data_IF_976897602883
#
_entry.id   IF_976897602883
#
_cell.length_a   1.000
_cell.length_b   1.000
_cell.length_c   1.000
_cell.angle_alpha   90.00
_cell.angle_beta   90.00
_cell.angle_gamma   90.00
#
_symmetry.space_group_name_H-M   'P 1'
#
loop_
_entity.id
_entity.type
_entity.pdbx_description
1 polymer ?
#
# COMPACT_ATOMS: atom_id res chain seq x y z
N UNK A 1 -32.17 5.29 13.09
CA UNK A 1 -30.79 4.24 12.56
C UNK A 1 -30.27 4.46 11.17
N UNK A 2 -29.94 5.60 10.63
CA UNK A 2 -29.54 5.38 9.27
C UNK A 2 -29.32 4.19 8.83
N UNK A 3 -29.78 3.24 7.97
CA UNK A 3 -29.24 2.18 7.34
C UNK A 3 -28.19 1.83 6.82
N UNK A 4 -26.86 1.34 7.07
CA UNK A 4 -25.62 1.41 6.70
C UNK A 4 -25.36 1.04 5.57
N UNK A 5 -25.22 2.17 4.29
CA UNK A 5 -24.92 1.95 3.21
C UNK A 5 -23.93 1.57 2.30
N UNK A 6 -23.66 0.79 1.32
CA UNK A 6 -22.29 0.28 0.87
C UNK A 6 -22.32 1.18 0.17
N UNK A 7 -20.51 1.05 -0.67
CA UNK A 7 -19.93 1.68 -1.23
C UNK A 7 -20.25 1.21 -2.70
N UNK A 8 -20.31 1.88 -3.78
CA UNK A 8 -19.87 1.44 -5.23
C UNK A 8 -19.04 1.32 -5.36
N UNK A 9 -19.07 0.46 -6.76
CA UNK A 9 -17.24 0.22 -7.44
C UNK A 9 -17.97 1.84 -8.39
N UNK A 10 -17.27 2.60 -8.68
CA UNK A 10 -16.72 4.06 -9.25
C UNK A 10 -15.90 3.62 -10.36
N UNK A 11 -14.90 2.80 -10.48
CA UNK A 11 -14.09 2.25 -11.45
C UNK A 11 -13.31 0.96 -11.29
N UNK A 12 -13.04 0.37 -12.26
CA UNK A 12 -12.07 -0.95 -12.15
C UNK A 12 -11.01 -0.24 -12.95
N UNK A 13 -9.40 -0.62 -12.48
CA UNK A 13 -8.51 -0.48 -12.98
C UNK A 13 -7.63 -1.79 -13.07
N UNK A 14 -6.68 -1.94 -14.49
CA UNK A 14 -6.27 -2.87 -14.60
C UNK A 14 -4.50 -2.49 -14.20
N UNK A 15 -3.78 -3.02 -13.48
CA UNK A 15 -2.69 -2.66 -12.82
C UNK A 15 -1.54 -2.76 -14.12
N UNK A 16 -0.36 -2.34 -14.30
CA UNK A 16 0.19 -1.96 -15.57
C UNK A 16 1.27 -2.40 -15.18
N UNK A 17 1.75 -3.80 -16.29
CA UNK A 17 3.35 -3.86 -16.12
C UNK A 17 4.52 -2.86 -16.58
N UNK A 18 5.10 -2.92 -16.07
CA UNK A 18 6.62 -2.16 -15.70
C UNK A 18 7.92 -2.63 -14.82
N UNK A 19 8.80 -2.29 -15.08
CA UNK A 19 9.75 -2.30 -14.52
C UNK A 19 10.38 -0.98 -13.83
N UNK A 20 11.06 -1.46 -12.41
CA UNK A 20 11.57 -0.46 -11.20
C UNK A 20 13.19 -0.32 -10.57
N UNK A 21 13.61 0.40 -10.02
CA UNK A 21 14.67 -0.21 -9.55
C UNK A 21 16.04 -0.65 -10.52
N UNK A 22 16.87 -1.36 -10.33
CA UNK A 22 17.59 -1.96 -11.25
C UNK A 22 17.01 -3.01 -12.13
N UNK A 23 15.80 -2.87 -12.80
CA UNK A 23 15.18 -3.18 -13.57
C UNK A 23 14.21 -4.79 -13.10
N UNK A 24 13.72 -4.53 -12.05
CA UNK A 24 12.45 -5.43 -10.94
C UNK A 24 11.61 -5.28 -11.49
N UNK A 25 10.90 -6.08 -12.29
CA UNK A 25 9.63 -6.40 -12.70
C UNK A 25 8.24 -6.42 -11.67
N UNK A 26 7.68 -5.49 -11.80
CA UNK A 26 6.15 -5.23 -11.25
C UNK A 26 5.04 -4.81 -12.07
N UNK A 27 4.18 -4.86 -11.64
CA UNK A 27 2.64 -4.46 -11.72
C UNK A 27 2.15 -3.25 -10.52
N UNK A 28 2.42 -1.83 -11.95
CA UNK A 28 1.76 -0.50 -11.58
C UNK A 28 0.45 -0.53 -11.14
N UNK A 29 0.33 -0.53 -10.30
CA UNK A 29 -1.59 -0.40 -9.74
C UNK A 29 -2.47 0.79 -9.62
N UNK A 30 -1.69 1.90 -9.07
CA UNK A 30 -1.92 3.20 -8.45
C UNK A 30 -0.73 3.71 -9.44
N UNK A 31 -1.03 4.81 -10.21
CA UNK A 31 -0.39 5.42 -10.48
C UNK A 31 -0.48 7.26 -10.56
N UNK A 32 -0.06 7.83 -11.21
CA UNK A 32 0.57 9.79 -10.80
C UNK A 32 -0.92 10.31 -11.23
N UNK A 33 -1.87 9.83 -12.50
CA UNK A 33 -3.07 10.16 -12.84
C UNK A 33 -4.21 9.56 -11.91
N UNK A 34 -3.50 8.73 -10.65
CA UNK A 34 -5.32 8.69 -9.62
C UNK A 34 -4.23 9.07 -8.27
N UNK A 35 -3.65 9.90 -8.01
CA UNK A 35 -3.15 10.51 -6.92
C UNK A 35 -3.73 11.41 -6.09
N UNK A 36 -4.61 12.27 -7.07
CA UNK A 36 -5.14 12.94 -6.83
C UNK A 36 -7.15 12.78 -6.35
N UNK A 37 -7.73 11.16 -7.17
CA UNK A 37 -8.21 10.95 -6.84
C UNK A 37 -8.16 9.70 -5.57
N UNK A 38 -7.00 9.23 -5.71
CA UNK A 38 -7.12 8.40 -4.28
C UNK A 38 -6.09 8.99 -3.23
N UNK A 39 -5.98 10.27 -2.89
CA UNK A 39 -5.57 10.76 -1.82
C UNK A 39 -5.99 10.47 -0.64
N UNK A 40 -5.05 9.89 0.67
CA UNK A 40 -3.42 9.88 0.33
C UNK A 40 -2.38 8.97 -0.33
N UNK A 41 -2.98 8.28 -1.23
CA UNK A 41 -2.53 7.17 -1.73
C UNK A 41 -1.71 7.31 -2.95
N UNK A 42 -0.31 7.66 -2.84
CA UNK A 42 0.81 8.08 -4.19
C UNK A 42 0.68 6.91 -5.15
N UNK A 43 1.54 5.88 -4.69
CA UNK A 43 1.37 4.94 -5.67
C UNK A 43 1.04 3.44 -4.74
N UNK A 44 0.86 2.32 -5.62
CA UNK A 44 0.65 0.98 -5.25
C UNK A 44 1.64 0.28 -6.44
N UNK A 45 2.61 -0.68 -6.37
CA UNK A 45 3.31 -1.65 -6.91
C UNK A 45 3.10 -2.87 -6.23
N UNK A 46 2.75 -3.60 -7.37
CA UNK A 46 2.52 -5.14 -6.77
C UNK A 46 4.21 -5.89 -7.54
N UNK A 47 5.06 -6.53 -6.80
CA UNK A 47 5.90 -7.06 -7.04
C UNK A 47 5.75 -8.03 -6.82
N UNK A 48 6.08 -9.32 -7.92
CA UNK A 48 6.11 -10.73 -8.39
C UNK A 48 6.36 -11.44 -9.05
N UNK A 49 7.70 -12.83 -8.78
CA UNK A 49 8.62 -13.68 -9.92
C UNK A 49 8.88 -14.50 -9.54
N UNK A 50 8.38 -15.80 -9.62
CA UNK A 50 9.79 -16.95 -9.43
C UNK A 50 10.80 -16.99 -10.64
N UNK A 51 11.19 -16.50 -11.21
CA UNK A 51 12.57 -15.83 -11.67
C UNK A 51 13.42 -15.14 -11.78
N UNK A 52 14.66 -15.37 -10.78
CA UNK A 52 15.54 -14.61 -10.05
C UNK A 52 15.89 -13.02 -10.95
N UNK A 53 16.04 -13.50 -12.39
CA UNK A 53 16.61 -12.25 -13.40
C UNK A 53 15.28 -11.06 -13.18
N UNK A 54 14.00 -11.55 -12.83
CA UNK A 54 13.19 -10.27 -12.77
C UNK A 54 13.05 -9.51 -11.59
N UNK A 55 13.84 -9.94 -10.30
CA UNK A 55 13.97 -9.08 -9.04
C UNK A 55 15.43 -9.30 -8.52
N UNK A 56 16.16 -10.33 -8.93
CA UNK A 56 17.67 -10.23 -7.85
C UNK A 56 18.16 -8.50 -8.44
N UNK A 57 18.27 -7.95 -8.94
CA UNK A 57 18.79 -6.48 -8.93
C UNK A 57 18.46 -5.82 -8.20
N UNK A 58 17.36 -5.69 -7.98
CA UNK A 58 16.39 -4.95 -6.61
C UNK A 58 16.50 -3.39 -6.54
N UNK A 59 16.48 -2.76 -5.49
CA UNK A 59 16.54 -1.52 -5.68
C UNK A 59 18.05 -1.45 -5.22
N UNK A 60 18.80 -0.38 -5.60
CA UNK A 60 19.98 -0.06 -5.27
C UNK A 60 19.65 1.26 -4.77
N UNK A 61 20.59 2.21 -3.71
CA UNK A 61 20.66 3.29 -3.19
C UNK A 61 20.04 4.18 -4.00
N UNK A 62 18.63 5.06 -3.27
CA UNK A 62 17.95 5.47 -4.15
C UNK A 62 17.28 6.71 -3.10
N UNK A 63 16.82 8.29 -3.10
CA UNK A 63 16.19 8.80 -1.87
C UNK A 63 15.29 8.76 -2.19
N UNK A 64 14.41 9.30 -1.05
CA UNK A 64 13.37 9.56 -0.63
C UNK A 64 12.82 11.08 -0.13
N UNK A 65 12.09 11.70 -0.27
CA UNK A 65 11.42 13.18 0.72
C UNK A 65 10.11 13.26 0.02
N UNK A 66 9.45 13.50 1.60
CA UNK A 66 7.95 14.15 1.94
C UNK A 66 6.91 13.26 1.89
N UNK A 67 7.10 12.03 2.10
CA UNK A 67 6.03 10.96 1.60
C UNK A 67 6.64 9.81 2.30
N UNK A 68 5.69 8.49 3.08
CA UNK A 68 6.26 7.14 3.57
C UNK A 68 6.00 6.50 2.38
N UNK A 69 6.86 4.93 2.71
CA UNK A 69 6.52 3.73 1.95
C UNK A 69 6.43 3.20 2.97
N UNK A 70 5.68 2.07 2.30
CA UNK A 70 4.95 0.50 2.91
C UNK A 70 5.52 -0.52 2.19
N UNK A 71 6.38 -1.19 2.88
CA UNK A 71 7.05 -2.60 1.77
C UNK A 71 6.19 -3.80 2.85
N UNK A 72 5.17 -4.56 1.75
CA UNK A 72 4.94 -5.62 2.44
C UNK A 72 5.07 -6.92 2.11
N UNK A 73 6.14 -7.60 2.51
CA UNK A 73 6.47 -9.00 1.80
C UNK A 73 4.99 -10.30 1.78
N UNK A 74 4.81 -10.49 1.07
CA UNK A 74 4.18 -12.35 1.01
C UNK A 74 4.89 -13.39 0.74
N UNK A 75 6.06 -13.40 -0.03
CA UNK A 75 7.07 -14.39 -0.08
C UNK A 75 8.51 -13.62 -0.39
N UNK A 76 9.53 -14.29 0.09
CA UNK A 76 10.77 -14.48 -0.32
C UNK A 76 11.32 -13.29 0.92
N UNK A 77 12.62 -12.65 0.60
CA UNK A 77 13.30 -12.09 1.65
C UNK A 77 14.02 -10.93 0.86
N UNK A 78 13.98 -10.14 1.59
CA UNK A 78 14.20 -8.73 1.31
C UNK A 78 15.34 -7.85 2.05
N UNK A 79 16.35 -7.88 2.24
CA UNK A 79 17.53 -6.92 2.95
C UNK A 79 16.91 -5.35 2.57
N UNK A 80 16.42 -4.16 3.54
CA UNK A 80 16.87 -3.40 3.65
C UNK A 80 17.88 -2.36 4.08
N UNK A 81 18.52 -1.48 3.70
CA UNK A 81 19.93 -0.46 4.64
C UNK A 81 19.26 1.14 4.05
N UNK A 82 19.57 1.75 4.56
CA UNK A 82 19.53 3.30 5.07
C UNK A 82 21.12 4.24 5.12
N UNK A 83 20.87 5.27 4.83
CA UNK A 83 21.79 6.63 4.94
C UNK A 83 21.67 6.70 6.53
N UNK A 84 21.38 6.11 7.46
CA UNK A 84 21.32 6.42 8.99
C UNK A 84 21.77 5.11 9.45
N UNK A 85 22.34 4.07 9.14
CA UNK A 85 23.35 2.89 9.34
C UNK A 85 22.07 2.14 9.71
N UNK A 86 20.96 2.20 9.37
CA UNK A 86 19.54 1.17 9.74
C UNK A 86 19.85 0.31 9.08
N UNK A 87 19.19 -1.44 9.13
CA UNK A 87 19.36 -2.32 8.16
C UNK A 87 18.62 -3.38 8.70
N UNK A 88 17.79 -4.07 8.05
CA UNK A 88 16.90 -4.91 8.39
C UNK A 88 16.39 -6.14 7.37
N UNK A 89 16.33 -7.44 7.86
CA UNK A 89 15.70 -8.24 6.91
C UNK A 89 13.99 -8.80 7.02
N UNK A 90 13.70 -8.50 6.11
CA UNK A 90 12.24 -8.31 6.04
C UNK A 90 11.98 -10.02 4.90
N UNK A 91 11.20 -10.21 5.90
CA UNK A 91 10.54 -12.07 5.31
C UNK A 91 9.52 -12.04 5.03
N UNK A 92 8.63 -13.35 4.96
CA UNK A 92 7.36 -13.86 4.29
C UNK A 92 6.57 -12.92 5.61
N UNK A 93 5.55 -12.18 4.80
CA UNK A 93 4.49 -11.18 6.05
C UNK A 93 4.75 -10.43 6.53
N UNK A 94 6.13 -10.24 6.77
CA UNK A 94 6.74 -8.64 7.73
C UNK A 94 6.34 -7.61 6.65
N UNK A 95 6.21 -6.70 7.51
CA UNK A 95 6.20 -4.91 6.68
C UNK A 95 7.35 -4.29 7.45
N UNK A 96 7.42 -3.15 6.20
CA UNK A 96 8.49 -1.89 6.73
C UNK A 96 7.23 -1.06 6.87
N UNK A 97 7.26 -0.09 7.71
CA UNK A 97 6.28 1.40 7.64
C UNK A 97 7.95 2.21 7.66
N UNK A 98 8.12 2.97 6.33
CA UNK A 98 9.72 3.91 6.55
C UNK A 98 8.97 5.41 6.50
N UNK A 99 8.65 6.38 7.06
CA UNK A 99 8.69 8.30 7.18
C UNK A 99 10.10 8.69 6.02
N UNK A 100 9.94 9.08 5.31
CA UNK A 100 11.32 9.51 4.12
C UNK A 100 11.10 11.11 4.95
N UNK A 101 10.24 11.50 4.83
CA UNK A 101 10.29 13.00 6.20
C UNK A 101 11.37 13.85 4.83
N UNK A 102 12.35 14.67 5.80
CA UNK A 102 13.55 15.67 4.65
C UNK A 102 13.94 15.07 4.17
N UNK A 103 14.46 13.40 4.38
CA UNK A 103 15.20 12.46 3.37
C UNK A 103 15.46 11.98 3.68
N UNK A 104 15.95 10.53 2.86
CA UNK A 104 16.61 9.29 3.47
C UNK A 104 16.81 8.50 2.17
N UNK A 105 18.39 8.42 1.88
CA UNK A 105 18.64 7.16 1.23
C UNK A 105 18.42 6.00 1.60
N UNK A 106 18.09 4.97 1.03
CA UNK A 106 18.45 3.72 1.17
C UNK A 106 17.91 2.86 0.07
N UNK A 107 18.36 1.51 0.26
CA UNK A 107 18.38 0.33 -0.76
C UNK A 107 17.38 -0.58 -0.14
N UNK A 108 16.64 -1.60 -1.24
CA UNK A 108 15.73 -3.04 -1.25
C UNK A 108 16.77 -3.42 -2.35
N UNK A 109 17.40 -4.95 -1.08
CA UNK A 109 17.81 -6.01 -2.05
C UNK A 109 17.36 -7.05 -1.93
N UNK A 110 17.15 -8.15 -2.71
CA UNK A 110 16.90 -9.48 -2.50
C UNK A 110 17.91 -10.35 -2.23
N UNK A 111 17.72 -11.30 -0.76
CA UNK A 111 18.20 -11.60 -0.20
C UNK A 111 17.80 -13.10 -0.36
N UNK A 112 17.63 -13.27 -1.40
CA UNK A 112 17.17 -15.28 -2.15
C UNK A 112 18.08 -15.14 -3.39
N UNK A 113 18.78 -16.12 -4.15
CA UNK A 113 19.30 -16.19 -5.43
C UNK A 113 18.23 -16.98 -6.25
N UNK A 114 16.67 -17.31 -5.95
CA UNK A 114 15.63 -18.48 -6.83
C UNK A 114 15.43 -18.31 -5.81
N UNK A 115 13.40 -18.45 -5.98
CA UNK A 115 12.68 -19.23 -5.14
C UNK A 115 11.41 -17.88 -6.10
N UNK A 116 9.81 -17.91 -5.23
CA UNK A 116 9.41 -16.66 -5.37
C UNK A 116 9.76 -15.62 -4.44
N UNK A 117 9.60 -14.31 -4.75
CA UNK A 117 9.77 -13.25 -4.44
C UNK A 117 8.47 -12.51 -4.29
N UNK A 118 7.58 -12.35 -3.97
CA UNK A 118 6.44 -11.16 -4.08
C UNK A 118 6.22 -10.15 -3.07
N UNK A 119 5.11 -9.26 -3.14
CA UNK A 119 5.15 -8.56 -1.93
C UNK A 119 4.53 -6.74 -2.72
N UNK A 120 4.14 -5.60 -1.90
CA UNK A 120 3.61 -4.75 -2.43
C UNK A 120 4.18 -3.96 -1.67
N UNK A 121 4.85 -2.52 -2.70
CA UNK A 121 5.39 -1.46 -1.93
C UNK A 121 4.52 0.02 -2.45
N UNK A 122 3.66 0.39 -1.05
CA UNK A 122 3.00 1.47 -1.11
C UNK A 122 3.42 3.06 -0.53
N UNK A 123 3.20 3.79 -1.40
CA UNK A 123 3.60 5.21 -1.38
C UNK A 123 2.65 5.91 -0.79
N UNK A 124 2.55 6.32 0.92
CA UNK A 124 1.30 7.68 1.06
C UNK A 124 1.84 8.84 1.55
N UNK A 125 1.36 10.00 1.23
CA UNK A 125 1.31 10.80 1.21
C UNK A 125 1.85 11.77 2.81
N UNK A 126 2.48 12.49 3.32
CA UNK A 126 2.36 13.10 3.96
C UNK A 126 1.81 14.92 4.02
N UNK A 127 1.11 15.11 5.02
CA UNK A 127 0.34 16.63 4.99
C UNK A 127 2.03 17.70 4.65
N UNK A 128 1.73 18.50 4.59
CA UNK A 128 2.77 19.53 4.08
C UNK A 128 3.56 19.83 5.03
N UNK A 129 3.24 20.15 6.20
CA UNK A 129 3.54 20.43 7.91
C UNK A 129 4.82 18.77 8.30
N UNK A 130 4.48 18.44 7.73
CA UNK A 130 5.31 16.87 8.38
C UNK A 130 6.04 16.42 7.32
N UNK A 131 5.84 16.82 5.93
CA UNK A 131 7.19 16.95 4.74
C UNK A 131 8.36 17.17 5.07
N UNK A 132 8.92 17.61 6.02
CA UNK A 132 10.05 17.71 6.75
C UNK A 132 10.41 17.72 7.95
N UNK A 133 9.87 16.31 8.27
CA UNK A 133 9.69 15.49 9.93
C UNK A 133 11.25 14.75 9.45
N UNK A 134 11.96 14.09 10.51
CA UNK A 134 12.99 13.28 10.51
C UNK A 134 12.57 12.04 10.34
N UNK A 135 13.34 11.35 9.32
CA UNK A 135 13.23 10.20 8.93
C UNK A 135 12.94 9.31 10.25
N UNK A 136 11.55 8.44 9.82
CA UNK A 136 11.43 7.43 10.57
C UNK A 136 10.98 6.05 9.88
N UNK A 137 11.62 4.58 10.63
CA UNK A 137 11.03 3.28 10.02
C UNK A 137 10.76 2.44 11.66
N UNK A 138 10.05 1.41 11.16
CA UNK A 138 9.69 0.52 11.63
C UNK A 138 9.37 -0.92 10.52
N UNK A 139 10.33 -2.20 11.38
CA UNK A 139 10.12 -3.22 10.69
C UNK A 139 9.16 -4.13 11.72
N UNK A 140 8.20 -4.70 10.81
CA UNK A 140 6.89 -5.27 11.71
C UNK A 140 7.05 -6.83 11.50
N UNK A 141 7.58 -7.47 11.56
CA UNK A 141 7.63 -9.11 11.85
C UNK A 141 6.64 -9.67 11.67
N UNK A 142 6.65 -10.91 11.06
CA UNK A 142 4.24 -11.46 10.69
C UNK A 142 4.24 -11.49 11.90
N UNK A 143 4.46 -11.89 12.77
CA UNK A 143 4.14 -12.59 14.11
C UNK A 143 3.28 -11.21 14.78
N UNK A 144 3.83 -9.77 14.69
CA UNK A 144 3.69 -8.63 15.23
C UNK A 144 2.32 -8.04 14.47
N UNK A 145 2.10 -8.37 13.11
CA UNK A 145 1.22 -7.79 12.38
C UNK A 145 -0.11 -8.49 13.30
N UNK A 146 -1.08 -7.75 13.56
CA UNK A 146 -2.51 -8.26 13.95
C UNK A 146 -3.13 -9.15 13.33
N UNK A 147 -4.22 -9.84 13.27
CA UNK A 147 -5.29 -10.89 12.73
C UNK A 147 -5.68 -11.32 13.59
N UNK A 148 -7.41 -11.37 12.72
CA UNK A 148 -7.94 -12.10 13.37
C UNK A 148 -9.04 -12.80 12.08
N UNK A 149 -9.94 -13.44 12.21
CA UNK A 149 -11.04 -14.38 11.52
C UNK A 149 -12.21 -14.23 11.85
N UNK A 150 -13.06 -13.77 10.75
CA UNK A 150 -14.70 -13.38 10.81
C UNK A 150 -15.11 -14.67 10.88
N UNK A 151 -16.66 -14.60 11.30
CA UNK A 151 -17.39 -15.88 11.71
C UNK A 151 -17.69 -16.08 10.34
N UNK A 152 -17.50 -15.47 9.27
CA UNK A 152 -17.43 -16.39 8.39
C UNK A 152 -16.20 -16.79 7.59
N UNK A 153 -15.14 -16.64 8.07
CA UNK A 153 -13.98 -18.15 7.88
C UNK A 153 -13.09 -16.53 7.34
N UNK A 154 -13.45 -15.34 6.82
CA UNK A 154 -12.37 -13.99 6.43
C UNK A 154 -11.15 -14.32 7.35
N UNK A 155 -9.85 -14.28 6.88
CA UNK A 155 -8.81 -14.13 7.79
C UNK A 155 -8.44 -12.82 7.52
N UNK A 156 -8.19 -11.96 8.37
CA UNK A 156 -7.99 -10.43 7.69
C UNK A 156 -6.44 -10.18 8.63
N UNK A 157 -5.60 -9.99 7.60
CA UNK A 157 -4.16 -9.19 8.87
C UNK A 157 -4.51 -7.40 8.70
N UNK A 158 -4.47 -6.88 9.74
CA UNK A 158 -4.57 -5.53 9.82
C UNK A 158 -3.18 -4.84 9.97
N UNK A 159 -2.37 -4.28 9.03
CA UNK A 159 -1.46 -3.82 8.99
C UNK A 159 -1.03 -2.77 9.32
N UNK A 160 -2.31 -1.55 9.06
CA UNK A 160 -2.38 -0.43 9.68
C UNK A 160 -4.14 0.03 9.98
N UNK A 161 -4.03 1.20 10.58
CA UNK A 161 -5.62 1.51 11.19
C UNK A 161 -6.52 0.58 11.93
N UNK A 162 -7.71 0.17 12.04
CA UNK A 162 -8.77 -0.05 13.03
C UNK A 162 -9.67 -1.40 12.07
N UNK A 163 -9.83 -2.50 12.32
CA UNK A 163 -10.99 -3.75 11.71
C UNK A 163 -11.61 -4.26 12.75
N UNK A 164 -13.01 -4.24 12.76
CA UNK A 164 -13.32 -5.51 14.15
C UNK A 164 -13.06 -5.01 15.45
N UNK A 165 -12.76 -4.02 16.07
CA UNK A 165 -12.16 -4.17 17.30
C UNK A 165 -10.64 -4.37 17.44
N UNK A 166 -9.52 -4.55 16.03
CA UNK A 166 -8.15 -5.21 15.99
C UNK A 166 -7.72 -3.73 15.27
N UNK A 167 -6.73 -3.08 16.41
CA UNK A 167 -5.83 -2.64 15.34
C UNK A 167 -4.69 -2.91 15.25
N UNK A 168 -4.11 -2.08 13.94
CA UNK A 168 -2.95 -2.35 13.10
C UNK A 168 -1.80 -2.30 13.74
N UNK A 169 -1.05 -2.73 13.46
CA UNK A 169 0.25 -1.89 13.48
C UNK A 169 0.51 -0.77 13.68
N UNK A 170 0.71 -0.10 12.94
CA UNK A 170 0.63 1.59 12.37
C UNK A 170 -0.71 2.04 12.59
N UNK A 171 -0.88 3.12 13.29
CA UNK A 171 -1.85 4.28 13.31
C UNK A 171 -0.84 5.56 12.63
N UNK A 172 -1.69 6.41 12.24
CA UNK A 172 -1.33 7.59 11.13
C UNK A 172 -2.83 8.83 11.54
N UNK A 173 -2.61 9.65 12.27
CA UNK A 173 -3.15 10.58 12.44
C UNK A 173 -4.02 11.33 11.47
N UNK A 174 -3.18 11.78 10.49
CA UNK A 174 -3.60 12.81 9.40
C UNK A 174 -4.31 11.45 8.27
N UNK A 175 -3.55 10.92 8.06
CA UNK A 175 -4.16 10.21 7.08
C UNK A 175 -5.11 9.32 7.09
N UNK A 176 -4.98 8.63 8.52
CA UNK A 176 -6.32 7.52 9.38
C UNK A 176 -5.85 6.37 8.36
N UNK A 177 -4.89 5.89 7.31
CA UNK A 177 -5.21 5.15 6.92
C UNK A 177 -5.43 3.56 7.40
N UNK A 178 -6.31 2.59 6.65
CA UNK A 178 -6.79 1.58 6.83
C UNK A 178 -5.61 0.52 5.96
N UNK A 179 -4.99 -0.32 6.20
CA UNK A 179 -4.21 -1.25 4.93
C UNK A 179 -4.44 -3.16 5.81
N UNK A 180 -5.93 -3.77 5.14
CA UNK A 180 -5.91 -4.52 5.57
C UNK A 180 -5.43 -5.54 3.88
N UNK A 181 -5.49 -6.96 4.56
CA UNK A 181 -4.64 -8.12 3.89
C UNK A 181 -5.92 -9.14 3.87
N UNK A 182 -6.98 -9.57 3.25
CA UNK A 182 -8.03 -9.80 3.47
C UNK A 182 -7.74 -11.31 2.17
N UNK A 183 -7.94 -12.76 3.43
CA UNK A 183 -7.84 -13.67 2.71
C UNK A 183 -9.14 -14.48 3.07
N UNK A 184 -10.09 -14.76 2.18
CA UNK A 184 -11.02 -15.50 2.10
C UNK A 184 -10.79 -17.15 1.66
N UNK A 185 -12.13 -18.24 2.76
CA UNK A 185 -12.10 -19.48 2.82
C UNK A 185 -11.60 -19.93 1.45
N UNK A 186 -11.56 -21.14 1.21
CA UNK A 186 -11.67 -22.44 0.44
C UNK A 186 -13.36 -22.22 0.57
N UNK A 187 -13.90 -22.66 -1.03
CA UNK A 187 -15.52 -23.02 -1.15
C UNK A 187 -16.43 -21.79 -1.59
N UNK A 188 -17.57 -22.10 -0.53
CA UNK A 188 -18.04 -21.02 -1.61
C UNK A 188 -18.02 -19.08 -1.19
N UNK A 189 -18.34 -18.72 -1.49
CA UNK A 189 -18.43 -16.69 -1.52
C UNK A 189 -19.00 -16.84 -0.38
N UNK A 190 -18.15 -15.94 0.90
CA UNK A 190 -18.24 -15.29 1.82
C UNK A 190 -18.15 -13.97 1.72
N UNK A 191 -18.95 -12.99 2.63
CA UNK A 191 -19.33 -11.50 2.87
C UNK A 191 -17.82 -11.20 3.82
N UNK A 192 -17.17 -10.29 3.45
CA UNK A 192 -16.28 -9.53 4.54
C UNK A 192 -16.76 -8.26 4.37
N UNK A 193 -17.23 -7.09 5.33
CA UNK A 193 -17.73 -5.99 5.59
C UNK A 193 -17.11 -4.95 7.02
N UNK A 194 -16.58 -3.85 5.78
CA UNK A 194 -15.60 -2.74 6.96
C UNK A 194 -16.33 -1.30 6.86
N UNK A 195 -16.54 -1.39 7.73
CA UNK A 195 -16.96 0.45 8.40
C UNK A 195 -16.36 1.28 7.92
N UNK A 196 -16.37 2.31 7.05
CA UNK A 196 -15.29 3.71 6.80
C UNK A 196 -16.45 4.83 7.01
N UNK A 197 -15.55 5.64 7.07
CA UNK A 197 -15.98 7.44 7.29
C UNK A 197 -16.20 7.68 5.50
N UNK A 198 -17.01 8.49 5.13
CA UNK A 198 -17.65 8.61 4.09
C UNK A 198 -16.75 9.82 3.18
N UNK A 199 -15.75 10.19 3.96
CA UNK A 199 -14.80 11.10 3.96
C UNK A 199 -13.22 10.37 3.82
N UNK A 200 -13.44 9.22 3.93
CA UNK A 200 -12.06 8.43 3.27
C UNK A 200 -12.39 8.10 1.66
N UNK A 201 -11.26 8.04 0.63
CA UNK A 201 -11.11 7.55 -0.16
C UNK A 201 -10.77 5.74 -0.10
N UNK A 202 -11.28 5.39 -0.33
CA UNK A 202 -11.52 3.40 -0.66
C UNK A 202 -10.95 2.91 -2.14
N UNK A 203 -10.43 1.95 -1.81
CA UNK A 203 -10.23 1.06 -2.73
C UNK A 203 -9.48 -0.47 -2.24
N UNK A 204 -10.12 -1.51 -3.13
CA UNK A 204 -9.65 -2.65 -2.89
C UNK A 204 -8.81 -3.11 -4.27
N UNK A 205 -7.59 -3.90 -4.08
CA UNK A 205 -7.20 -4.16 -4.94
C UNK A 205 -6.81 -5.96 -4.59
N UNK A 206 -7.59 -7.01 -5.86
CA UNK A 206 -7.54 -8.63 -5.76
C UNK A 206 -6.22 -9.04 -6.58
N UNK A 207 -5.20 -9.72 -5.49
CA UNK A 207 -3.86 -10.14 -5.79
C UNK A 207 -3.85 -11.51 -6.53
N UNK A 208 -5.47 -12.23 -6.28
CA UNK A 208 -5.12 -13.61 -6.14
C UNK A 208 -7.03 -14.09 -6.57
N UNK A 209 -7.25 -14.88 -7.34
CA UNK A 209 -8.80 -14.71 -7.48
C UNK A 209 -9.15 -14.04 -8.27
N UNK A 210 -10.58 -13.90 -7.58
CA UNK A 210 -11.31 -12.85 -7.90
C UNK A 210 -12.58 -12.42 -6.33
N UNK A 211 -12.97 -10.92 -6.30
CA UNK A 211 -13.55 -10.90 -5.31
C UNK A 211 -14.93 -10.15 -5.86
N UNK A 212 -16.02 -9.58 -5.37
CA UNK A 212 -17.51 -8.97 -5.95
C UNK A 212 -17.41 -7.47 -4.96
N UNK A 213 -17.75 -6.76 -5.39
CA UNK A 213 -18.13 -5.29 -4.96
C UNK A 213 -19.50 -5.63 -4.71
N UNK A 214 -20.18 -5.39 -3.73
CA UNK A 214 -21.68 -5.38 -2.85
C UNK A 214 -21.87 -4.32 -2.70
N UNK A 215 -22.74 -3.66 -2.83
CA UNK A 215 -24.03 -2.68 -3.26
C UNK A 215 -25.54 -2.46 -3.28
N UNK A 216 -26.26 -2.76 -2.00
CA UNK A 216 -27.30 -2.84 -1.97
C UNK A 216 -27.56 -4.26 -2.82
N UNK A 217 -28.42 -4.91 -3.74
CA UNK A 217 -28.47 -5.85 -4.79
C UNK A 217 -27.43 -5.73 -5.97
N UNK A 218 -26.93 -4.31 -6.21
CA UNK A 218 -25.84 -4.32 -7.39
C UNK A 218 -24.37 -4.64 -6.88
N UNK A 219 -23.58 -5.77 -7.59
CA UNK A 219 -22.99 -6.62 -7.98
C UNK A 219 -22.12 -6.28 -8.54
N UNK A 220 -20.53 -6.02 -8.22
CA UNK A 220 -19.39 -6.19 -9.45
C UNK A 220 -17.80 -6.79 -9.41
N UNK A 221 -17.81 -7.33 -10.07
CA UNK A 221 -16.88 -8.66 -10.21
C UNK A 221 -15.42 -7.75 -10.76
N UNK A 222 -14.73 -7.88 -9.29
CA UNK A 222 -12.89 -7.04 -9.32
C UNK A 222 -11.81 -8.49 -10.13
N UNK A 223 -11.81 -8.97 -10.87
CA UNK A 223 -10.61 -9.81 -11.24
C UNK A 223 -9.32 -9.72 -10.80
N UNK A 224 -8.96 -10.91 -10.82
CA UNK A 224 -7.33 -10.76 -10.08
C UNK A 224 -6.59 -9.43 -11.07
N UNK A 225 -5.74 -8.86 -10.18
CA UNK A 225 -5.04 -7.72 -10.59
C UNK A 225 -5.14 -6.82 -11.32
N UNK A 226 -6.47 -6.65 -10.74
CA UNK A 226 -7.77 -4.72 -10.70
C UNK A 226 -7.83 -4.43 -9.72
N UNK A 227 -7.64 -3.07 -9.65
CA UNK A 227 -8.36 -2.51 -8.25
C UNK A 227 -9.37 -1.58 -8.77
N UNK A 228 -10.18 -2.26 -7.85
CA UNK A 228 -11.72 -1.60 -7.78
C UNK A 228 -11.65 -0.29 -6.97
N UNK A 229 -11.86 1.27 -7.66
CA UNK A 229 -11.85 2.18 -7.25
C UNK A 229 -12.91 2.19 -6.67
N UNK A 230 -13.60 2.64 -4.99
CA UNK A 230 -15.27 2.93 -4.17
C UNK A 230 -15.60 4.31 -4.75
N UNK A 231 -16.73 4.37 -4.75
CA UNK A 231 -17.36 5.88 -4.43
C UNK A 231 -17.24 5.99 -3.25
N UNK A 232 -17.28 7.32 -2.44
CA UNK A 232 -17.00 8.02 -1.39
C UNK A 232 -18.62 8.34 -0.97
N UNK A 233 -19.27 7.50 -1.52
CA UNK A 233 -21.14 7.98 -1.12
C UNK A 233 -21.14 6.50 -0.06
N UNK A 234 -21.04 6.38 1.22
CA UNK A 234 -21.86 5.52 1.87
C UNK A 234 -20.70 4.97 3.01
N UNK A 235 -20.66 4.29 4.13
CA UNK A 235 -20.30 4.39 4.87
C UNK A 235 -19.80 2.61 5.37
N UNK A 236 -19.71 1.87 4.34
CA UNK A 236 -19.33 0.58 4.25
C UNK A 236 -18.88 -0.14 2.87
N UNK A 237 -17.83 -0.63 3.24
CA UNK A 237 -17.36 -1.38 2.09
C UNK A 237 -17.53 -2.93 2.12
N UNK A 238 -18.25 -3.81 1.28
CA UNK A 238 -18.81 -4.56 1.16
C UNK A 238 -18.08 -6.12 0.00
N UNK A 239 -17.02 -6.85 0.11
CA UNK A 239 -16.68 -7.49 -0.63
C UNK A 239 -16.82 -9.04 -0.36
N UNK A 240 -17.41 -10.00 -1.10
CA UNK A 240 -17.82 -11.13 -1.28
C UNK A 240 -16.78 -11.95 -2.55
N UNK A 241 -15.89 -12.89 -1.75
CA UNK A 241 -15.13 -13.92 -2.05
C UNK A 241 -15.28 -15.11 -1.50
N UNK A 242 -14.72 -16.00 -2.41
CA UNK A 242 -14.15 -17.70 -1.86
C UNK A 242 -12.89 -18.51 -2.82
N UNK A 243 -12.67 -19.21 -2.92
CA UNK A 243 -11.74 -20.48 -2.84
C UNK A 243 -11.01 -19.69 -2.92
N UNK A 244 -10.69 -19.28 -1.53
CA UNK A 244 -8.86 -18.96 -1.36
C UNK A 244 -8.55 -17.12 -2.17
N UNK A 245 -9.71 -16.74 -2.32
CA UNK A 245 -9.09 -15.32 -2.95
C UNK A 245 -8.83 -14.58 -2.40
N UNK A 246 -7.86 -13.50 -2.52
CA UNK A 246 -7.29 -12.30 -1.56
C UNK A 246 -6.93 -11.52 -1.91
N UNK A 247 -7.21 -10.38 -1.02
CA UNK A 247 -7.24 -9.09 -1.76
C UNK A 247 -7.10 -7.99 -0.67
N UNK A 248 -6.30 -6.76 -1.47
CA UNK A 248 -5.74 -5.83 0.03
C UNK A 248 -6.96 -4.53 -0.34
N UNK A 249 -7.71 -4.54 1.23
CA UNK A 249 -8.54 -3.30 0.77
C UNK A 249 -7.44 -1.90 1.74
N UNK A 250 -7.49 -1.18 1.30
CA UNK A 250 -7.11 0.09 1.23
C UNK A 250 -7.95 1.67 1.70
N UNK A 251 -7.73 1.88 2.56
CA UNK A 251 -8.46 3.54 2.56
C UNK A 251 -7.93 4.54 3.55
N UNK A 252 -8.39 6.13 3.25
CA UNK A 252 -7.27 6.89 4.05
C UNK A 252 -7.94 8.17 4.14
N UNK A 253 -8.13 9.31 4.62
CA UNK A 253 -8.74 10.47 4.45
C UNK A 253 -7.49 11.24 3.86
N UNK A 254 -7.96 11.86 2.96
CA UNK A 254 -7.40 12.55 2.14
C UNK A 254 -6.91 13.77 2.77
N UNK A 255 -5.55 14.55 2.26
CA UNK A 255 -5.07 15.56 2.66
C UNK A 255 -5.53 16.66 2.21
N UNK A 256 -6.13 16.28 0.98
CA UNK A 256 -6.46 17.60 0.24
C UNK A 256 -5.34 19.03 -0.64
N UNK A 257 -4.28 18.67 -0.19
CA UNK A 257 -3.06 19.58 -0.47
C UNK A 257 -2.78 19.35 -1.70
N UNK A 258 -1.70 20.08 -2.61
CA UNK A 258 -1.28 20.31 -3.22
C UNK A 258 -0.07 18.83 -3.58
N UNK A 259 -0.04 17.90 -4.82
CA UNK A 259 0.85 17.10 -5.12
C UNK A 259 1.74 17.26 -5.95
N UNK A 260 2.79 17.30 -5.60
CA UNK A 260 3.88 18.02 -6.68
C UNK A 260 4.82 16.67 -6.84
N UNK A 261 4.88 16.01 -7.76
CA UNK A 261 5.90 14.99 -7.91
C UNK A 261 6.82 14.80 -8.62
N UNK A 262 8.36 14.38 -8.75
CA UNK A 262 9.16 14.38 -9.75
C UNK A 262 10.07 13.25 -8.77
N UNK A 263 10.22 12.18 -9.89
CA UNK A 263 10.96 10.87 -9.50
C UNK A 263 10.08 10.60 -8.17
N UNK A 264 11.03 10.19 -7.00
CA UNK A 264 11.68 9.67 -5.65
C UNK A 264 10.78 10.87 -4.07
N UNK A 265 10.13 11.93 -5.23
CA UNK A 265 10.08 13.51 -4.36
C UNK A 265 9.08 13.71 -4.34
N UNK A 266 7.81 13.84 -3.17
CA UNK A 266 6.84 14.32 -3.24
C UNK A 266 6.82 15.58 -2.81
N UNK A 267 6.88 16.81 -3.14
CA UNK A 267 6.09 17.98 -1.92
C UNK A 267 4.82 18.62 -2.19
N UNK A 268 4.83 20.16 -1.76
CA UNK A 268 3.59 20.50 -2.34
C UNK A 268 3.72 22.05 -3.26
N UNK A 269 4.98 21.84 -3.77
CA UNK A 269 5.28 22.69 -4.85
C UNK A 269 6.63 22.78 -5.35
N UNK A 270 6.58 23.37 -7.12
CA UNK A 270 7.71 23.01 -7.66
C UNK A 270 9.10 23.35 -7.19
N UNK A 271 8.90 24.00 -6.30
CA UNK A 271 10.33 24.68 -5.53
C UNK A 271 10.88 23.99 -4.47
N UNK A 272 9.90 23.56 -3.87
CA UNK A 272 10.53 22.66 -2.74
C UNK A 272 10.94 21.41 -3.28
N UNK A 273 10.35 20.69 -4.99
CA UNK A 273 11.57 19.97 -5.33
C UNK A 273 12.48 20.01 -5.93
N UNK A 274 12.72 21.20 -6.34
CA UNK A 274 14.20 21.48 -6.94
C UNK A 274 14.65 21.33 -5.80
N UNK A 275 14.60 21.71 -4.50
CA UNK A 275 15.67 22.34 -3.44
C UNK A 275 15.56 20.74 -2.58
N UNK A 276 15.17 19.71 -3.17
CA UNK A 276 15.21 18.89 -2.86
C UNK A 276 16.18 17.45 -3.70
N UNK A 277 15.89 18.19 -4.96
CA UNK A 277 17.06 17.72 -6.01
C UNK A 277 18.80 18.58 -5.79
N UNK A 278 18.66 19.45 -5.42
CA UNK A 278 19.75 20.32 -4.77
C UNK A 278 20.74 20.02 -3.47
N UNK A 279 19.73 19.25 -3.02
CA UNK A 279 20.33 19.01 -1.62
C UNK A 279 20.74 17.98 -2.03
N UNK A 280 20.06 16.50 -2.90
CA UNK A 280 20.51 15.08 -3.39
C UNK A 280 21.72 15.46 -3.68
N UNK A 281 22.04 16.29 -4.90
CA UNK A 281 22.92 16.39 -5.87
C UNK A 281 24.19 16.70 -4.71
N UNK A 282 24.00 18.02 -4.01
CA UNK A 282 24.84 18.05 -2.90
C UNK A 282 25.60 17.34 -1.69
N UNK A 283 24.37 16.15 -1.82
CA UNK A 283 24.81 15.30 -0.69
C UNK A 283 24.32 15.74 1.28
N UNK A 284 23.18 16.70 0.87
CA UNK A 284 22.23 16.87 2.50
C UNK A 284 21.13 16.88 2.25
N UNK A 285 20.87 15.57 1.67
CA UNK A 285 19.72 14.75 1.38
C UNK A 285 18.97 14.59 2.88
N UNK A 286 20.00 13.35 3.46
CA UNK A 286 19.63 12.54 4.67
C UNK A 286 21.29 12.65 5.54
#
# INVERSE_FOLDING_TARGET
MTQATSRRLERLVRGQATSDGAGVKLTRVVANDLQQRLDPFLMLDAFGSDKAGDYIAGFPDHPHRGFETVTYMLHGRMRHRDSAGNEGLLKNGDVQWMTAGRGVIHSEMPEQEEGLMSGFQLWLNLPAKDKMCPPWYRDIPSAQVPQFTTEQGVTVRVIAGHSHGTNGSVQREHTQVLYLDLHFPEGDNVTFEQALPSTHNAMAYVYQGQADVLCGEDTAAVPTHHLAILRNEGDHVRLSAGQGSRALLLAGQPLREPIVQYGPFVMNTKEQIIAAMDDYRAGRLA
#
